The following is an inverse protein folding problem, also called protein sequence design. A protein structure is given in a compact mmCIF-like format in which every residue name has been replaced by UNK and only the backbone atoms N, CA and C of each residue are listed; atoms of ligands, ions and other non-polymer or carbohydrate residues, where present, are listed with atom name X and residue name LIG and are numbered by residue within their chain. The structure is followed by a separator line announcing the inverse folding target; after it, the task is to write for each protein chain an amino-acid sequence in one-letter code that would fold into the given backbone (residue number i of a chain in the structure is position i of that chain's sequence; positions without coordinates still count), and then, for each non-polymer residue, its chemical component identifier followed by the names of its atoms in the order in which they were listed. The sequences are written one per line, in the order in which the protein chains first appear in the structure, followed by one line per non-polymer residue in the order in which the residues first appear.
data_IF_066823977463
#
_entry.id   IF_066823977463
#
_cell.length_a   1.000
_cell.length_b   1.000
_cell.length_c   1.000
_cell.angle_alpha   90.00
_cell.angle_beta   90.00
_cell.angle_gamma   90.00
#
_symmetry.space_group_name_H-M   'P 1'
#
loop_
_entity.id
_entity.type
_entity.pdbx_description
1 polymer ?
#
# COMPACT_ATOMS: atom_id res chain seq x y z
N UNK A 1 -10.49 24.44 15.01
CA UNK A 1 -8.66 24.57 14.80
C UNK A 1 -8.88 23.23 13.88
N UNK A 2 -8.20 22.95 12.67
CA UNK A 2 -8.41 21.82 11.55
C UNK A 2 -7.08 21.49 12.29
N UNK A 3 -7.34 20.13 12.78
CA UNK A 3 -5.73 18.91 13.00
C UNK A 3 -5.69 19.17 11.87
N UNK A 4 -4.60 19.36 10.49
CA UNK A 4 -3.96 18.89 9.17
C UNK A 4 -2.97 17.39 10.01
N UNK A 5 -3.36 16.65 9.73
CA UNK A 5 -2.49 15.57 10.57
C UNK A 5 -1.47 15.50 8.50
N UNK A 6 -0.37 15.84 9.14
CA UNK A 6 0.56 15.62 8.11
C UNK A 6 0.70 13.87 7.66
N UNK A 7 0.04 13.43 6.80
CA UNK A 7 0.52 11.75 6.44
C UNK A 7 1.08 11.87 5.09
N UNK A 8 2.64 11.96 4.88
CA UNK A 8 3.33 11.58 3.82
C UNK A 8 2.86 10.54 3.24
N UNK A 9 1.90 10.67 2.51
CA UNK A 9 1.85 9.91 1.27
C UNK A 9 2.32 9.85 -0.24
N UNK A 10 3.02 8.81 0.24
CA UNK A 10 3.67 8.18 -0.97
C UNK A 10 2.61 7.57 -2.21
N UNK A 11 2.07 8.71 -3.05
CA UNK A 11 1.09 8.21 -3.72
C UNK A 11 2.13 7.54 -5.03
N UNK A 12 1.93 6.32 -4.95
CA UNK A 12 2.41 5.45 -6.46
C UNK A 12 1.31 6.11 -7.44
N UNK A 13 1.67 7.28 -8.52
CA UNK A 13 0.88 7.72 -9.62
C UNK A 13 1.06 6.35 -10.71
N UNK A 14 -0.49 5.44 -11.14
CA UNK A 14 -0.34 5.29 -12.26
C UNK A 14 -1.50 5.51 -13.03
N UNK A 15 -0.97 6.13 -14.03
CA UNK A 15 -1.74 7.11 -15.17
C UNK A 15 -1.61 6.14 -16.54
N UNK A 16 -2.88 5.47 -16.65
CA UNK A 16 -2.82 4.98 -17.71
C UNK A 16 -4.68 5.30 -18.03
N UNK A 17 -4.44 6.28 -18.34
CA UNK A 17 -5.67 6.91 -19.15
C UNK A 17 -5.50 6.73 -20.56
N UNK A 18 -5.96 6.06 -21.45
CA UNK A 18 -6.43 5.59 -22.63
C UNK A 18 -7.51 6.44 -23.00
N UNK A 19 -7.83 7.79 -23.24
CA UNK A 19 -8.62 8.72 -23.77
C UNK A 19 -8.57 8.57 -25.04
N UNK A 20 -9.46 7.79 -25.85
CA UNK A 20 -10.04 8.00 -27.08
C UNK A 20 -10.42 9.56 -27.56
N UNK A 21 -10.06 10.41 -27.73
CA UNK A 21 -10.54 11.59 -29.02
C UNK A 21 -10.85 11.31 -29.94
N UNK A 22 -11.87 11.06 -30.86
CA UNK A 22 -12.76 10.88 -31.83
C UNK A 22 -12.00 12.58 -32.86
N UNK A 23 -10.68 12.14 -33.31
CA UNK A 23 -10.83 12.87 -34.50
C UNK A 23 -10.54 12.17 -35.88
N UNK A 24 -11.20 12.57 -36.68
CA UNK A 24 -10.52 11.51 -38.39
C UNK A 24 -9.87 12.23 -38.86
N UNK A 25 -8.43 10.93 -38.92
CA UNK A 25 -7.34 11.24 -39.41
C UNK A 25 -7.31 9.59 -40.16
N UNK A 26 -7.12 9.68 -41.79
CA UNK A 26 -6.65 8.54 -42.26
C UNK A 26 -5.95 7.29 -41.55
N UNK A 27 -6.36 6.28 -41.64
CA UNK A 27 -4.84 5.63 -41.07
C UNK A 27 -4.15 5.16 -42.69
N UNK A 28 -3.06 4.91 -41.86
CA UNK A 28 -1.86 4.61 -42.11
C UNK A 28 -1.50 3.42 -41.01
N UNK A 29 -1.65 2.54 -41.29
CA UNK A 29 -1.27 0.93 -40.74
C UNK A 29 0.10 0.92 -40.61
N UNK A 30 0.87 1.76 -39.30
CA UNK A 30 1.58 0.89 -38.68
C UNK A 30 1.73 0.42 -36.97
N UNK A 31 1.17 -0.81 -36.89
CA UNK A 31 0.87 -1.15 -35.35
C UNK A 31 2.39 -1.11 -35.03
N UNK A 32 2.73 -0.54 -34.68
CA UNK A 32 4.27 -0.52 -33.24
C UNK A 32 3.45 -1.51 -32.14
N UNK A 33 3.88 -2.77 -32.22
CA UNK A 33 3.59 -3.80 -31.20
C UNK A 33 4.97 -3.32 -30.28
N UNK A 34 4.07 -3.29 -29.41
CA UNK A 34 5.34 -2.42 -28.10
C UNK A 34 5.32 -3.54 -27.58
N UNK A 35 6.72 -4.52 -27.62
CA UNK A 35 6.41 -6.08 -27.01
C UNK A 35 6.95 -5.22 -25.63
N UNK A 36 6.16 -5.30 -24.24
CA UNK A 36 7.10 -5.15 -22.97
C UNK A 36 8.40 -5.19 -22.73
N UNK A 37 9.52 -4.54 -22.94
CA UNK A 37 10.62 -4.96 -22.44
C UNK A 37 10.47 -5.59 -20.92
N UNK A 38 11.66 -6.59 -20.76
CA UNK A 38 11.71 -7.59 -19.83
C UNK A 38 11.66 -6.11 -18.60
N UNK A 39 11.58 -6.75 -17.24
CA UNK A 39 11.21 -5.94 -16.20
C UNK A 39 12.59 -5.85 -15.91
N UNK A 40 13.04 -4.84 -15.55
CA UNK A 40 14.64 -4.16 -15.58
C UNK A 40 15.11 -4.25 -14.03
N UNK A 41 16.15 -5.51 -13.93
CA UNK A 41 16.74 -5.64 -12.69
C UNK A 41 17.68 -4.29 -11.82
N UNK A 42 17.80 -3.77 -12.53
CA UNK A 42 18.89 -2.53 -12.30
C UNK A 42 17.92 -1.37 -13.35
N UNK A 43 17.47 0.03 -13.20
CA UNK A 43 17.50 0.80 -13.92
C UNK A 43 18.39 1.06 -14.68
N UNK A 44 18.45 1.48 -16.34
CA UNK A 44 19.09 2.00 -16.94
C UNK A 44 18.68 3.99 -17.04
N UNK A 45 19.98 4.26 -16.64
CA UNK A 45 19.69 5.59 -16.88
C UNK A 45 19.56 6.02 -18.41
N UNK A 46 19.19 7.48 -18.33
CA UNK A 46 18.59 7.98 -19.79
C UNK A 46 18.55 9.42 -19.14
N UNK A 47 18.71 10.57 -20.45
CA UNK A 47 18.24 11.65 -20.38
C UNK A 47 16.81 12.19 -20.89
N UNK A 48 16.03 13.03 -19.98
CA UNK A 48 14.75 13.40 -20.34
C UNK A 48 14.41 13.06 -21.91
N UNK A 49 15.40 14.47 -22.79
CA UNK A 49 15.47 14.22 -23.93
C UNK A 49 15.58 12.96 -25.13
N UNK A 50 15.76 12.06 -24.29
CA UNK A 50 16.10 10.56 -25.48
C UNK A 50 14.93 10.12 -25.15
N UNK A 51 13.77 10.14 -24.49
CA UNK A 51 12.33 9.94 -24.53
C UNK A 51 11.45 10.39 -24.05
N UNK A 52 11.62 11.67 -25.01
CA UNK A 52 11.02 12.60 -25.67
C UNK A 52 9.95 13.88 -24.45
N UNK A 53 11.04 14.02 -23.31
CA UNK A 53 10.83 14.80 -21.97
C UNK A 53 11.35 15.93 -21.81
N UNK A 54 10.41 16.86 -21.43
CA UNK A 54 11.78 18.01 -21.53
C UNK A 54 12.28 18.56 -20.29
N UNK A 55 13.80 18.28 -20.17
CA UNK A 55 14.81 18.72 -18.98
C UNK A 55 13.46 19.51 -17.74
N UNK A 56 13.78 20.58 -18.57
CA UNK A 56 13.42 22.13 -17.54
C UNK A 56 12.27 22.27 -16.99
N UNK A 57 10.90 21.27 -17.79
CA UNK A 57 9.80 21.12 -17.22
C UNK A 57 9.63 20.11 -16.22
N UNK A 58 10.88 19.18 -15.81
CA UNK A 58 10.89 18.38 -15.13
C UNK A 58 11.92 19.03 -13.67
N UNK A 59 12.94 19.48 -14.44
CA UNK A 59 13.53 20.78 -12.87
C UNK A 59 12.31 20.92 -12.26
N UNK A 60 11.18 22.12 -13.31
CA UNK A 60 10.46 22.79 -12.74
C UNK A 60 9.12 21.83 -11.81
N UNK A 61 8.93 21.30 -11.81
CA UNK A 61 7.82 20.15 -11.39
C UNK A 61 8.87 19.71 -9.74
N UNK A 62 10.10 19.07 -10.29
CA UNK A 62 10.99 19.02 -8.77
C UNK A 62 10.73 19.99 -8.09
N UNK A 63 10.75 20.64 -8.68
CA UNK A 63 11.08 22.08 -7.35
C UNK A 63 9.76 22.56 -6.79
N UNK A 64 8.25 22.53 -7.43
CA UNK A 64 7.40 22.32 -6.60
C UNK A 64 7.21 21.37 -5.56
N UNK A 65 7.74 20.24 -6.13
CA UNK A 65 7.60 18.66 -5.11
C UNK A 65 8.33 18.62 -4.30
N UNK A 66 9.57 19.21 -4.35
CA UNK A 66 10.36 19.65 -3.22
C UNK A 66 10.61 21.14 -2.41
N UNK A 67 9.13 21.95 -2.65
CA UNK A 67 9.02 23.50 -1.91
C UNK A 67 9.26 22.79 0.12
N UNK A 68 9.73 24.24 0.40
CA UNK A 68 9.66 23.93 1.61
C UNK A 68 7.70 23.86 2.48
N UNK A 69 8.13 22.74 3.21
CA UNK A 69 7.02 22.26 3.96
C UNK A 69 6.10 21.26 3.41
N UNK A 70 6.79 20.52 2.25
CA UNK A 70 5.76 19.73 1.20
C UNK A 70 6.19 18.45 2.00
N UNK A 71 7.20 17.95 2.48
CA UNK A 71 7.99 16.78 3.23
C UNK A 71 8.22 15.97 2.39
N UNK A 72 8.29 16.54 1.04
CA UNK A 72 9.01 15.28 0.32
C UNK A 72 10.60 15.08 0.31
N UNK A 73 11.12 13.55 0.21
CA UNK A 73 12.05 13.60 0.27
C UNK A 73 12.90 12.68 -0.64
N UNK A 74 12.02 11.92 -1.71
CA UNK A 74 12.39 10.90 -2.28
C UNK A 74 11.08 11.71 -3.52
N UNK A 75 11.75 11.69 -4.88
CA UNK A 75 10.75 11.14 -6.13
C UNK A 75 11.48 11.09 -6.89
N UNK A 76 11.00 10.38 -7.97
CA UNK A 76 11.74 9.85 -9.32
C UNK A 76 11.26 9.38 -10.46
N UNK A 77 11.44 9.53 -11.57
CA UNK A 77 10.70 9.62 -13.02
C UNK A 77 11.13 8.24 -13.40
N UNK A 78 10.41 7.00 -13.87
CA UNK A 78 10.63 5.48 -14.48
C UNK A 78 9.81 5.93 -15.94
N UNK A 79 10.09 6.17 -17.10
CA UNK A 79 9.85 6.27 -18.62
C UNK A 79 10.47 5.41 -19.24
N UNK A 80 9.84 4.48 -19.94
CA UNK A 80 10.02 3.29 -21.07
C UNK A 80 11.18 2.24 -20.47
N UNK A 81 11.25 1.99 -18.78
CA UNK A 81 11.96 1.21 -18.25
C UNK A 81 13.30 1.87 -17.67
N UNK A 82 13.41 3.07 -17.97
CA UNK A 82 14.73 3.85 -18.06
C UNK A 82 14.33 4.57 -16.39
N UNK A 83 15.24 4.56 -15.76
CA UNK A 83 15.45 5.85 -14.59
C UNK A 83 16.00 7.70 -14.94
N UNK A 84 15.08 8.48 -15.25
CA UNK A 84 14.87 9.62 -16.26
C UNK A 84 15.12 10.86 -14.94
N UNK A 85 14.57 10.70 -14.24
CA UNK A 85 14.92 11.82 -12.93
C UNK A 85 14.86 11.20 -11.91
N UNK A 86 16.01 11.83 -11.04
CA UNK A 86 15.39 11.19 -9.26
C UNK A 86 16.45 12.70 -8.78
N UNK A 87 15.36 12.78 -7.68
CA UNK A 87 16.25 13.84 -6.63
C UNK A 87 15.80 13.61 -4.88
N UNK A 88 16.16 13.82 -4.25
CA UNK A 88 16.18 13.47 -3.05
C UNK A 88 17.33 14.41 -1.51
N UNK A 89 16.41 14.73 -0.72
CA UNK A 89 16.86 15.52 0.56
C UNK A 89 16.81 15.24 1.98
N UNK A 90 16.82 15.82 2.70
CA UNK A 90 16.27 15.40 4.33
C UNK A 90 15.40 16.61 4.17
N UNK A 91 14.79 16.64 5.50
CA UNK A 91 13.84 17.19 6.12
C UNK A 91 14.56 18.88 6.34
N UNK A 92 13.56 19.90 6.10
CA UNK A 92 14.41 21.08 5.90
C UNK A 92 14.16 21.56 7.53
N UNK A 93 14.73 22.60 7.91
CA UNK A 93 14.29 23.52 9.25
C UNK A 93 13.07 23.76 9.65
N UNK A 94 12.29 24.09 8.53
CA UNK A 94 10.53 24.60 8.61
C UNK A 94 10.05 23.26 9.01
N UNK A 95 10.08 22.13 8.21
CA UNK A 95 9.79 21.15 8.18
C UNK A 95 9.64 20.56 10.00
N UNK A 96 10.95 20.35 10.10
CA UNK A 96 11.26 19.91 11.33
C UNK A 96 10.54 20.67 12.43
N UNK A 97 10.54 22.07 12.39
CA UNK A 97 9.81 22.75 13.77
C UNK A 97 8.62 22.28 13.58
N UNK A 98 7.45 22.24 12.14
CA UNK A 98 6.37 22.06 11.91
C UNK A 98 5.94 20.73 12.90
N UNK A 99 6.91 19.56 12.50
CA UNK A 99 6.91 18.57 13.13
C UNK A 99 7.20 18.54 15.17
N UNK A 100 7.93 19.09 15.52
CA UNK A 100 8.15 19.67 16.75
C UNK A 100 6.71 19.95 17.17
N UNK A 101 6.30 20.77 16.65
CA UNK A 101 5.05 21.79 17.34
C UNK A 101 4.20 21.54 17.49
N UNK A 102 3.33 20.43 15.83
CA UNK A 102 2.39 19.46 16.02
C UNK A 102 2.21 18.64 16.23
N UNK A 103 3.35 17.72 16.90
CA UNK A 103 3.41 16.14 16.92
C UNK A 103 3.16 16.49 18.48
N UNK A 104 2.22 14.80 19.11
CA UNK A 104 1.73 14.84 20.39
C UNK A 104 3.08 14.45 21.00
N UNK A 105 4.45 14.03 20.24
CA UNK A 105 5.61 13.40 20.74
C UNK A 105 6.23 14.72 21.67
N UNK A 106 6.80 14.27 22.99
CA UNK A 106 7.79 15.53 23.10
C UNK A 106 9.45 15.68 22.24
N UNK A 107 9.34 15.54 21.00
CA UNK A 107 10.58 15.06 20.63
C UNK A 107 11.20 16.85 20.14
N UNK A 108 11.78 17.80 19.85
CA UNK A 108 12.27 18.93 19.68
C UNK A 108 12.37 18.52 18.07
N UNK A 109 13.02 19.83 17.54
CA UNK A 109 13.09 19.93 15.81
C UNK A 109 14.36 19.06 16.05
N UNK A 110 15.60 19.19 16.60
CA UNK A 110 16.62 18.23 16.29
C UNK A 110 16.76 16.73 16.39
N UNK A 111 15.83 16.34 17.22
CA UNK A 111 15.13 14.89 16.85
C UNK A 111 14.51 14.99 15.64
N UNK A 112 13.61 15.39 14.66
CA UNK A 112 13.21 15.32 13.48
C UNK A 112 14.57 15.25 12.28
N UNK A 113 15.17 16.34 12.27
CA UNK A 113 16.29 16.36 11.81
C UNK A 113 17.49 15.10 11.55
N UNK A 114 17.87 14.58 12.75
CA UNK A 114 18.40 13.47 12.76
C UNK A 114 17.57 12.36 12.51
N UNK A 115 16.41 12.41 12.46
CA UNK A 115 15.56 10.93 12.14
C UNK A 115 15.00 11.21 10.30
N UNK A 116 15.34 12.72 9.44
CA UNK A 116 14.96 12.40 8.69
C UNK A 116 16.12 13.25 8.10
N UNK A 117 17.01 12.74 8.44
CA UNK A 117 18.32 13.67 7.83
C UNK A 117 18.43 13.71 6.16
N UNK A 118 19.66 14.19 5.40
CA UNK A 118 19.55 13.51 4.34
C UNK A 118 19.41 12.04 3.18
N UNK A 119 18.83 12.75 2.45
CA UNK A 119 18.41 11.21 1.83
C UNK A 119 19.15 11.12 0.46
N UNK A 120 19.48 9.88 -0.17
CA UNK A 120 19.98 9.91 -1.29
C UNK A 120 19.11 7.94 -1.83
N UNK A 121 19.66 7.28 -2.86
CA UNK A 121 18.79 6.77 -3.57
C UNK A 121 19.09 5.33 -2.85
N UNK A 122 20.05 4.93 -1.56
CA UNK A 122 20.59 3.89 -1.09
C UNK A 122 19.13 4.38 0.55
N UNK A 123 18.38 4.85 0.94
CA UNK A 123 18.04 5.36 2.01
C UNK A 123 17.32 4.84 1.83
N UNK A 124 16.59 3.89 3.05
CA UNK A 124 15.43 3.43 3.18
C UNK A 124 14.45 4.20 4.09
N UNK A 125 13.28 4.11 3.42
CA UNK A 125 11.71 5.07 2.97
C UNK A 125 10.63 3.56 3.59
N UNK A 126 10.27 3.45 5.21
CA UNK A 126 8.81 3.32 5.42
C UNK A 126 7.84 3.47 4.60
N UNK A 127 7.21 2.34 3.71
CA UNK A 127 5.68 2.21 3.15
C UNK A 127 4.56 3.13 3.43
N UNK A 128 4.75 3.03 4.79
CA UNK A 128 3.29 3.20 5.73
C UNK A 128 1.99 2.10 5.27
N UNK A 129 1.05 2.56 4.55
CA UNK A 129 -0.35 1.85 3.88
C UNK A 129 0.34 1.79 2.74
N UNK A 130 1.48 1.71 1.79
CA UNK A 130 1.92 1.52 0.68
C UNK A 130 1.74 -0.46 0.80
N UNK A 131 2.35 -0.78 1.79
CA UNK A 131 2.48 -1.99 2.41
C UNK A 131 1.34 -3.01 1.64
N UNK A 132 0.19 -2.24 1.72
CA UNK A 132 -1.17 -2.93 1.89
C UNK A 132 -1.10 -3.45 -0.01
N UNK A 133 -0.71 -2.61 -0.85
CA UNK A 133 -0.83 -3.34 -1.94
C UNK A 133 0.13 -3.95 -2.37
N UNK A 134 1.23 -4.16 -1.32
CA UNK A 134 2.27 -5.22 -1.72
C UNK A 134 1.72 -6.68 -0.98
N UNK A 135 1.09 -6.74 -0.07
CA UNK A 135 0.11 -7.63 0.04
C UNK A 135 -1.14 -8.26 -0.74
N UNK A 136 -1.43 -7.20 -0.69
CA UNK A 136 -3.12 -7.39 -2.14
C UNK A 136 -2.45 -8.04 -2.82
N UNK A 137 -0.62 -7.78 -3.76
CA UNK A 137 -0.16 -8.58 -4.86
C UNK A 137 0.02 -9.98 -4.40
N UNK A 138 0.77 -9.95 -3.49
CA UNK A 138 0.89 -11.41 -3.07
C UNK A 138 -0.15 -12.49 -2.81
N UNK A 139 -1.43 -12.31 -2.94
CA UNK A 139 -2.57 -12.80 -2.37
C UNK A 139 -3.17 -12.82 -4.05
N UNK A 140 -2.51 -12.14 -5.08
CA UNK A 140 -2.85 -12.26 -6.80
C UNK A 140 -2.05 -13.14 -6.58
N UNK A 141 -0.64 -13.24 -6.17
CA UNK A 141 0.58 -14.40 -6.47
C UNK A 141 -0.23 -15.90 -5.47
N UNK A 142 -0.66 -15.46 -4.95
CA UNK A 142 -0.98 -17.29 -4.27
C UNK A 142 -2.05 -17.96 -4.92
N UNK A 143 -2.69 -17.10 -5.27
CA UNK A 143 -3.70 -17.61 -6.33
C UNK A 143 -3.69 -17.95 -7.41
N UNK A 144 -2.47 -17.47 -8.36
CA UNK A 144 -1.75 -18.21 -9.70
C UNK A 144 -1.02 -19.23 -9.29
N UNK A 145 -0.54 -19.65 -8.35
CA UNK A 145 0.04 -20.60 -7.51
C UNK A 145 -0.72 -21.51 -7.36
N UNK A 146 -1.86 -21.45 -6.91
CA UNK A 146 -3.22 -21.99 -6.64
C UNK A 146 -2.86 -22.55 -4.98
N UNK A 147 -2.29 -21.87 -4.41
CA UNK A 147 -2.80 -21.51 -2.76
C UNK A 147 -3.86 -21.38 -2.05
N UNK A 148 -4.09 -20.71 -3.09
CA UNK A 148 -5.47 -19.74 -2.66
C UNK A 148 -6.64 -19.80 -4.26
N UNK A 149 -8.20 -20.52 -4.07
CA UNK A 149 -8.33 -20.89 -5.29
C UNK A 149 -9.20 -19.67 -6.22
N UNK A 150 -9.16 -18.06 -5.19
CA UNK A 150 -9.91 -17.61 -5.67
C UNK A 150 -10.10 -15.85 -4.57
N UNK A 151 -10.10 -14.72 -5.17
CA UNK A 151 -10.24 -13.64 -3.96
C UNK A 151 -12.21 -13.87 -3.47
N UNK A 152 -12.75 -14.72 -4.40
CA UNK A 152 -14.33 -15.10 -3.84
C UNK A 152 -13.88 -16.25 -2.62
N UNK A 153 -13.36 -16.73 -2.26
CA UNK A 153 -12.81 -17.96 -1.27
C UNK A 153 -13.05 -17.08 0.02
N UNK A 154 -14.02 -18.07 1.08
CA UNK A 154 -14.78 -17.68 2.38
C UNK A 154 -13.31 -17.85 3.30
N UNK A 155 -12.90 -16.31 4.01
CA UNK A 155 -11.69 -16.30 4.88
C UNK A 155 -12.04 -17.45 5.57
N UNK A 156 -12.92 -17.69 6.20
CA UNK A 156 -13.31 -18.76 6.88
C UNK A 156 -12.51 -19.96 6.30
N UNK A 157 -12.09 -20.45 5.29
CA UNK A 157 -11.22 -21.49 4.65
C UNK A 157 -10.12 -21.65 5.29
N UNK A 158 -9.40 -20.42 5.49
CA UNK A 158 -8.03 -20.17 6.36
C UNK A 158 -8.15 -19.87 7.72
N UNK A 159 -9.09 -19.05 7.77
CA UNK A 159 -9.17 -18.08 8.91
C UNK A 159 -10.41 -19.20 10.17
N UNK A 160 -10.06 -20.68 10.76
CA UNK A 160 -10.78 -21.20 11.37
C UNK A 160 -11.45 -20.69 12.49
N UNK A 161 -11.44 -19.85 12.89
CA UNK A 161 -11.62 -18.90 14.22
C UNK A 161 -13.15 -18.17 13.86
N UNK A 162 -13.44 -18.32 12.46
CA UNK A 162 -14.28 -17.40 11.95
C UNK A 162 -15.36 -18.54 11.41
N UNK A 163 -15.32 -19.57 11.10
CA UNK A 163 -15.99 -21.07 10.74
C UNK A 163 -17.13 -21.10 11.30
N UNK A 164 -17.44 -20.62 12.83
CA UNK A 164 -18.67 -21.15 13.31
C UNK A 164 -19.60 -20.01 13.74
N UNK A 165 -19.51 -18.58 12.98
CA UNK A 165 -20.40 -17.80 13.70
C UNK A 165 -20.66 -16.69 11.88
N UNK A 166 -21.33 -15.85 12.03
CA UNK A 166 -21.41 -15.05 11.28
C UNK A 166 -20.34 -14.71 10.31
N UNK A 167 -18.90 -14.60 10.93
CA UNK A 167 -17.86 -13.88 10.27
C UNK A 167 -17.62 -15.07 8.69
N UNK A 168 -18.20 -16.39 8.84
CA UNK A 168 -18.26 -17.48 8.25
C UNK A 168 -18.19 -17.43 6.26
N UNK A 169 -18.72 -16.33 5.95
CA UNK A 169 -19.17 -15.39 4.82
C UNK A 169 -18.37 -14.41 4.55
N UNK A 170 -17.68 -13.84 5.22
CA UNK A 170 -16.36 -13.05 4.66
C UNK A 170 -15.85 -13.59 3.46
N UNK A 171 -15.62 -13.35 2.81
CA UNK A 171 -14.81 -13.24 1.41
C UNK A 171 -13.19 -12.94 1.60
N UNK A 172 -12.55 -13.32 1.00
CA UNK A 172 -11.32 -13.21 0.62
C UNK A 172 -11.23 -11.37 0.07
N UNK A 173 -11.97 -11.12 -0.74
CA UNK A 173 -12.41 -9.46 -1.89
C UNK A 173 -13.00 -8.95 -0.93
N UNK A 174 -13.47 -9.25 -0.05
CA UNK A 174 -14.53 -8.44 1.26
C UNK A 174 -12.98 -7.78 2.30
N UNK A 175 -12.37 -8.43 2.33
CA UNK A 175 -10.86 -7.76 3.14
C UNK A 175 -10.19 -7.15 2.14
N UNK A 176 -10.26 -7.64 1.02
CA UNK A 176 -9.10 -6.38 0.26
C UNK A 176 -10.22 -5.32 0.28
N UNK A 177 -10.66 -5.10 0.23
CA UNK A 177 -11.49 -3.76 -0.88
C UNK A 177 -12.21 -3.52 0.39
N UNK A 178 -11.88 -3.80 2.02
CA UNK A 178 -11.93 -3.07 3.08
C UNK A 178 -13.73 -2.94 3.50
N UNK A 179 -14.49 -4.06 3.38
CA UNK A 179 -16.08 -4.20 3.10
C UNK A 179 -15.99 -5.36 3.78
N UNK A 180 -15.01 -6.03 4.93
CA UNK A 180 -15.34 -7.05 5.63
C UNK A 180 -16.63 -6.89 6.79
N UNK A 181 -16.95 -5.67 7.10
CA UNK A 181 -17.94 -5.51 8.20
C UNK A 181 -17.93 -5.67 9.35
N UNK A 182 -16.48 -5.64 9.33
CA UNK A 182 -15.61 -6.09 11.17
C UNK A 182 -15.45 -4.94 11.97
N UNK A 183 -15.81 -4.77 12.97
CA UNK A 183 -15.32 -3.71 13.70
C UNK A 183 -13.99 -3.08 13.97
N UNK A 184 -13.32 -2.00 13.35
CA UNK A 184 -12.02 -1.53 13.36
C UNK A 184 -11.38 -1.96 14.65
N UNK A 185 -9.86 -2.15 14.60
CA UNK A 185 -9.30 -1.97 16.14
C UNK A 185 -8.02 -0.35 16.53
N UNK A 186 -8.58 -0.27 17.71
CA UNK A 186 -7.81 0.54 17.78
C UNK A 186 -6.84 0.73 19.21
N UNK A 187 -5.45 1.44 18.99
CA UNK A 187 -4.73 1.53 20.19
C UNK A 187 -5.06 2.54 21.31
N UNK A 188 -5.28 2.03 22.06
CA UNK A 188 -5.53 3.12 23.46
C UNK A 188 -4.54 3.75 23.55
N UNK A 189 -3.90 5.08 23.91
CA UNK A 189 -2.58 5.03 24.55
C UNK A 189 -2.10 5.46 25.71
N UNK A 190 -3.97 5.49 26.50
CA UNK A 190 -3.99 6.05 27.58
C UNK A 190 -3.51 4.60 28.62
N UNK A 191 -3.95 3.12 27.87
CA UNK A 191 -3.71 2.25 28.85
C UNK A 191 -2.62 1.28 28.04
N UNK A 192 -2.20 1.48 27.01
CA UNK A 192 -1.64 0.83 25.77
C UNK A 192 -2.43 -0.82 25.38
N UNK A 193 -3.57 -0.84 24.95
CA UNK A 193 -4.14 -1.55 25.10
C UNK A 193 -4.94 -1.36 23.65
N UNK A 194 -5.06 -2.95 23.01
CA UNK A 194 -6.52 -2.60 21.76
C UNK A 194 -7.48 -2.90 21.87
N UNK A 195 -8.40 -2.05 21.51
CA UNK A 195 -9.89 -2.48 21.81
C UNK A 195 -10.67 -1.43 20.05
N UNK A 196 -12.25 -1.84 20.53
CA UNK A 196 -12.89 -1.03 19.36
C UNK A 196 -12.33 -0.01 19.02
N UNK A 197 -12.76 0.47 18.10
CA UNK A 197 -12.73 1.88 17.95
C UNK A 197 -14.07 2.56 17.80
N UNK A 198 -14.18 3.01 19.33
CA UNK A 198 -15.87 3.11 19.44
C UNK A 198 -16.31 5.12 19.72
N UNK A 199 -15.58 6.00 18.90
CA UNK A 199 -15.42 7.45 18.80
C UNK A 199 -15.17 8.22 17.59
N UNK A 200 -15.44 9.02 17.25
CA UNK A 200 -14.92 9.92 15.73
C UNK A 200 -13.47 10.29 16.07
N UNK A 201 -13.55 10.01 17.30
CA UNK A 201 -11.67 10.52 17.44
C UNK A 201 -10.36 9.45 16.91
N UNK A 202 -11.18 8.39 17.20
CA UNK A 202 -10.65 7.38 17.23
C UNK A 202 -10.17 6.99 15.16
N UNK A 203 -8.61 6.92 15.15
CA UNK A 203 -8.33 6.80 13.39
C UNK A 203 -9.72 5.45 12.81
N UNK A 204 -10.13 5.80 11.93
CA UNK A 204 -10.83 4.60 10.83
C UNK A 204 -9.61 3.68 10.64
N UNK A 205 -8.72 4.50 10.56
CA UNK A 205 -7.29 3.34 9.91
C UNK A 205 -7.24 2.93 11.23
N UNK A 206 -7.18 2.18 12.09
CA UNK A 206 -7.19 1.55 12.91
C UNK A 206 -5.83 2.48 14.41
N UNK A 207 -6.16 3.36 14.45
CA UNK A 207 -6.23 4.06 15.62
C UNK A 207 -4.18 3.82 15.95
N UNK A 208 -3.15 3.73 14.88
CA UNK A 208 -1.92 3.41 15.36
C UNK A 208 -2.01 2.00 16.11
N UNK A 209 -2.36 1.47 15.98
CA UNK A 209 -1.79 0.13 16.27
C UNK A 209 -1.05 -0.72 15.98
N UNK A 210 0.18 0.51 15.48
CA UNK A 210 1.70 -0.42 15.01
C UNK A 210 2.25 -0.14 16.19
N UNK A 211 2.21 0.35 17.07
CA UNK A 211 2.87 0.38 18.08
C UNK A 211 1.98 -0.93 19.27
N UNK A 212 1.13 -1.52 18.70
CA UNK A 212 0.40 -2.58 19.96
C UNK A 212 1.15 -3.71 19.56
N UNK A 213 1.22 -4.54 20.89
CA UNK A 213 1.72 -6.07 20.64
C UNK A 213 0.96 -7.04 20.34
N UNK A 214 0.85 -8.01 19.70
CA UNK A 214 0.36 -9.13 19.48
C UNK A 214 -0.69 -8.67 18.51
N UNK A 215 -1.03 -8.22 17.53
CA UNK A 215 -1.96 -7.36 16.86
C UNK A 215 -2.89 -8.59 16.39
N UNK A 216 -2.59 -9.49 15.84
CA UNK A 216 -3.05 -10.65 14.45
C UNK A 216 -4.23 -10.82 15.99
N UNK A 217 -3.94 -11.48 16.76
CA UNK A 217 -4.86 -12.03 17.99
C UNK A 217 -6.24 -11.26 18.07
N UNK A 218 -5.64 -10.06 18.42
CA UNK A 218 -6.64 -8.87 17.92
C UNK A 218 -7.68 -8.72 16.66
N UNK A 219 -6.90 -8.68 15.73
CA UNK A 219 -7.38 -8.27 14.40
C UNK A 219 -8.53 -9.60 13.99
N UNK A 220 -7.94 -11.28 14.41
CA UNK A 220 -9.11 -12.14 14.48
C UNK A 220 -9.97 -12.43 14.95
N UNK A 221 -10.17 -11.67 16.37
CA UNK A 221 -10.79 -11.75 17.16
C UNK A 221 -12.37 -10.40 17.19
N UNK A 222 -11.83 -9.59 16.43
CA UNK A 222 -13.03 -8.85 15.87
C UNK A 222 -14.25 -9.21 16.11
N UNK A 223 -15.32 -8.72 16.28
CA UNK A 223 -16.36 -8.65 15.45
C UNK A 223 -16.94 -7.81 14.81
N UNK A 224 -18.33 -8.32 14.22
CA UNK A 224 -19.14 -7.89 13.22
C UNK A 224 -19.85 -6.86 13.68
N UNK A 225 -19.64 -5.46 12.90
CA UNK A 225 -20.64 -4.27 13.24
C UNK A 225 -22.01 -5.01 13.53
N UNK A 226 -22.58 -4.65 15.04
CA UNK A 226 -24.07 -4.54 14.83
C UNK A 226 -25.43 -4.14 14.15
N UNK A 227 -26.60 -4.52 13.51
CA UNK A 227 -27.31 -4.21 12.76
C UNK A 227 -28.26 -2.86 14.08
N UNK A 228 -28.35 -1.73 13.69
CA UNK A 228 -29.09 -0.63 14.48
C UNK A 228 -28.37 0.22 15.26
N UNK A 229 -26.90 -0.74 15.72
CA UNK A 229 -25.59 0.33 16.35
C UNK A 229 -25.33 1.81 15.17
N UNK A 230 -24.59 2.79 15.48
CA UNK A 230 -24.45 3.87 14.72
C UNK A 230 -22.89 3.70 15.01
N UNK A 231 -21.98 3.22 14.09
CA UNK A 231 -20.50 3.43 14.44
C UNK A 231 -19.87 4.99 13.49
N UNK A 232 -19.57 6.06 14.25
CA UNK A 232 -18.82 6.63 13.58
C UNK A 232 -18.24 7.24 11.80
N UNK A 233 -17.51 5.70 11.46
CA UNK A 233 -16.96 5.33 10.51
C UNK A 233 -18.13 4.65 9.40
N UNK A 234 -19.24 4.15 9.40
CA UNK A 234 -20.37 3.80 8.94
C UNK A 234 -21.19 5.09 8.43
N UNK A 235 -21.17 5.59 7.31
CA UNK A 235 -21.75 6.55 6.98
C UNK A 235 -23.22 6.71 6.81
N UNK A 236 -23.66 5.16 6.96
CA UNK A 236 -25.55 4.91 6.31
C UNK A 236 -26.39 4.22 7.18
N UNK A 237 -25.65 3.90 8.36
CA UNK A 237 -26.16 2.97 9.14
C UNK A 237 -25.82 1.87 8.57
N UNK A 238 -26.25 0.54 10.12
CA UNK A 238 -25.32 -0.37 9.79
C UNK A 238 -26.10 -1.77 9.11
N UNK A 239 -27.10 -1.46 7.92
CA UNK A 239 -27.53 -2.61 7.01
C UNK A 239 -27.17 -3.43 6.41
N UNK A 240 -25.28 -2.98 6.23
CA UNK A 240 -24.90 -3.73 5.10
C UNK A 240 -23.15 -3.99 5.49
N UNK A 241 -23.27 -4.89 6.39
CA UNK A 241 -21.86 -5.19 7.36
C UNK A 241 -21.22 -6.16 6.37
N UNK A 242 -21.43 -6.77 5.79
CA UNK A 242 -20.77 -7.64 4.93
C UNK A 242 -20.83 -7.23 3.47
N UNK A 243 -19.84 -6.75 2.38
CA UNK A 243 -20.17 -6.27 1.44
C UNK A 243 -20.84 -4.66 0.89
N UNK A 244 -20.93 -4.08 2.14
CA UNK A 244 -21.63 -2.86 2.74
C UNK A 244 -20.25 -1.58 2.56
N UNK A 245 -20.40 -0.61 3.68
CA UNK A 245 -19.72 -0.05 3.66
C UNK A 245 -18.45 0.39 3.33
N UNK A 246 -17.67 1.00 2.35
CA UNK A 246 -15.97 0.82 2.73
C UNK A 246 -15.67 1.72 4.37
N UNK A 247 -15.12 0.70 5.00
CA UNK A 247 -13.78 1.04 6.28
C UNK A 247 -12.59 0.80 6.19
N UNK A 248 -11.80 1.82 6.06
CA UNK A 248 -10.08 1.67 6.03
C UNK A 248 -10.07 0.70 7.64
N UNK A 249 -9.45 0.03 7.35
CA UNK A 249 -8.76 -1.09 8.53
C UNK A 249 -7.72 -1.69 8.37
N UNK A 250 -6.58 -1.54 9.56
CA UNK A 250 -5.47 -2.30 9.11
C UNK A 250 -5.62 -3.66 9.38
N UNK A 251 -6.63 -4.08 10.52
CA UNK A 251 -6.86 -5.25 11.01
C UNK A 251 -7.15 -6.18 9.23
N UNK A 252 -7.48 -5.83 8.68
CA UNK A 252 -8.49 -6.54 7.31
C UNK A 252 -7.10 -6.88 6.49
N UNK A 253 -5.98 -6.13 6.40
CA UNK A 253 -4.90 -6.03 5.67
C UNK A 253 -3.98 -7.16 6.35
N UNK A 254 -4.18 -7.40 8.15
CA UNK A 254 -3.16 -7.91 8.74
C UNK A 254 -3.71 -9.37 8.54
N UNK A 255 -4.85 -9.78 9.05
CA UNK A 255 -5.55 -11.18 8.05
C UNK A 255 -5.45 -11.46 7.44
N UNK A 256 -4.86 -10.71 5.85
CA UNK A 256 -4.73 -10.88 4.79
C UNK A 256 -3.59 -11.58 4.57
N UNK A 257 -2.82 -11.12 5.11
CA UNK A 257 -0.74 -11.74 5.72
C UNK A 257 -1.02 -12.94 6.63
N UNK A 258 -2.25 -13.08 7.39
CA UNK A 258 -2.37 -14.83 8.09
C UNK A 258 -2.63 -15.16 6.77
N UNK A 259 -3.81 -15.20 6.48
CA UNK A 259 -4.24 -16.23 5.11
C UNK A 259 -3.01 -16.28 4.13
N UNK A 260 -2.12 -15.60 3.61
CA UNK A 260 -0.79 -15.89 3.23
C UNK A 260 -0.01 -17.35 3.94
N UNK A 261 0.02 -17.11 5.07
CA UNK A 261 1.03 -17.74 5.74
C UNK A 261 0.03 -19.39 5.89
N UNK A 262 -1.28 -19.25 6.32
CA UNK A 262 -1.82 -20.67 6.44
C UNK A 262 -2.32 -20.97 4.85
N UNK A 263 -2.42 -20.65 4.21
CA UNK A 263 -2.76 -20.77 2.72
C UNK A 263 -1.10 -21.83 2.07
N UNK A 264 0.22 -20.87 2.57
CA UNK A 264 1.21 -21.65 1.92
C UNK A 264 2.31 -21.86 2.92
N UNK A 265 1.97 -21.65 4.01
CA UNK A 265 2.81 -22.54 5.08
C UNK A 265 4.13 -21.42 5.33
N UNK A 266 4.15 -20.04 4.93
CA UNK A 266 5.39 -19.32 4.94
C UNK A 266 4.60 -17.76 5.49
N UNK A 267 5.49 -17.46 6.26
CA UNK A 267 4.89 -15.86 6.71
C UNK A 267 5.51 -14.93 5.56
N UNK A 268 4.60 -14.09 5.18
CA UNK A 268 4.79 -12.83 4.37
C UNK A 268 6.34 -12.26 4.09
N UNK A 269 7.11 -11.97 4.73
CA UNK A 269 8.12 -11.88 4.23
C UNK A 269 8.80 -12.92 3.12
N UNK A 270 8.81 -14.06 3.85
CA UNK A 270 9.48 -15.16 3.43
C UNK A 270 9.03 -15.06 1.90
N UNK A 271 7.30 -15.00 1.58
CA UNK A 271 6.67 -15.38 0.50
C UNK A 271 6.86 -14.38 -0.45
N UNK A 272 7.15 -13.04 0.31
CA UNK A 272 7.64 -11.97 -1.02
C UNK A 272 8.43 -12.06 -0.96
N UNK A 273 9.76 -12.56 -0.76
CA UNK A 273 11.11 -12.58 -0.76
C UNK A 273 11.73 -13.47 -1.99
N UNK A 274 10.59 -14.93 -1.75
CA UNK A 274 10.58 -15.71 -2.80
C UNK A 274 9.87 -15.77 -4.50
N UNK A 275 8.69 -15.06 -3.93
CA UNK A 275 7.81 -14.87 -5.48
C UNK A 275 7.50 -13.22 -6.02
N UNK A 276 8.33 -12.24 -5.24
CA UNK A 276 8.02 -11.23 -5.79
C UNK A 276 9.28 -10.41 -5.53
N UNK A 277 9.82 -10.23 -4.54
CA UNK A 277 11.27 -9.29 -4.65
C UNK A 277 12.40 -9.69 -5.08
N UNK A 278 12.66 -11.01 -4.91
CA UNK A 278 13.66 -11.35 -5.76
C UNK A 278 13.63 -11.72 -7.16
N UNK A 279 12.60 -11.28 -8.00
CA UNK A 279 11.74 -11.58 -9.35
C UNK A 279 12.27 -9.90 -9.63
N UNK A 280 11.71 -9.17 -8.86
CA UNK A 280 11.99 -7.85 -9.27
C UNK A 280 13.07 -7.28 -8.80
N UNK A 281 14.51 -8.29 -7.83
CA UNK A 281 15.40 -7.41 -7.80
C UNK A 281 15.00 -5.90 -6.55
N UNK A 282 14.21 -6.57 -5.66
CA UNK A 282 14.03 -5.85 -4.56
C UNK A 282 14.73 -6.04 -3.40
N UNK A 283 14.84 -5.24 -2.93
CA UNK A 283 15.00 -5.34 -1.08
C UNK A 283 14.48 -4.98 -0.15
N UNK A 284 13.55 -5.30 0.55
CA UNK A 284 12.47 -5.01 1.11
C UNK A 284 12.31 -5.41 2.20
N UNK A 285 12.01 -5.27 3.79
CA UNK A 285 11.78 -5.80 5.03
C UNK A 285 10.48 -5.09 5.76
N UNK A 286 9.38 -6.06 5.78
CA UNK A 286 8.72 -5.33 6.75
C UNK A 286 8.44 -5.64 8.26
N UNK A 287 8.52 -4.43 8.86
CA UNK A 287 8.54 -4.56 10.60
C UNK A 287 7.10 -5.83 10.66
N UNK A 288 7.79 -6.17 12.16
CA UNK A 288 6.75 -6.74 13.14
C UNK A 288 6.41 -6.13 14.51
N UNK A 289 4.88 -6.61 15.14
CA UNK A 289 4.69 -6.27 16.06
C UNK A 289 5.18 -7.11 17.19
N UNK A 290 5.62 -7.29 18.23
CA UNK A 290 5.84 -8.47 19.48
C UNK A 290 4.96 -8.58 20.31
N UNK A 291 5.12 -9.87 20.72
CA UNK A 291 4.15 -10.78 21.82
C UNK A 291 4.21 -10.21 23.11
N UNK A 292 5.26 -9.47 23.60
CA UNK A 292 5.88 -8.92 24.75
C UNK A 292 6.68 -7.87 24.74
N UNK A 293 6.95 -6.43 24.84
CA UNK A 293 7.95 -5.50 24.28
C UNK A 293 9.38 -6.59 24.65
N UNK A 294 10.16 -5.71 23.38
CA UNK A 294 11.76 -5.92 23.82
C UNK A 294 11.67 -7.65 22.83
N UNK A 295 10.66 -8.40 22.04
CA UNK A 295 10.56 -9.23 21.63
C UNK A 295 10.74 -9.09 19.97
N UNK A 296 11.57 -9.77 19.26
CA UNK A 296 11.70 -9.77 18.00
C UNK A 296 10.85 -10.77 16.96
N UNK A 297 10.25 -11.80 17.84
CA UNK A 297 9.48 -12.98 16.80
C UNK A 297 7.90 -12.50 16.88
N UNK A 298 7.58 -10.98 17.00
CA UNK A 298 6.09 -10.85 16.40
C UNK A 298 5.63 -11.09 15.32
N UNK A 299 4.50 -10.70 14.83
CA UNK A 299 3.70 -11.03 13.68
C UNK A 299 4.11 -9.83 12.32
N UNK A 300 4.63 -10.51 11.38
CA UNK A 300 4.78 -9.62 10.47
C UNK A 300 3.61 -7.77 10.52
N UNK A 301 3.73 -6.96 9.77
CA UNK A 301 2.88 -5.76 9.78
C UNK A 301 2.39 -5.85 8.68
N UNK A 302 1.71 -6.65 7.91
CA UNK A 302 1.04 -6.66 6.56
C UNK A 302 0.19 -5.99 6.25
N UNK A 303 -0.03 -4.47 6.91
CA UNK A 303 -0.82 -3.39 6.37
C UNK A 303 0.15 -2.37 6.69
N UNK A 304 1.75 -2.48 6.90
CA UNK A 304 1.92 -0.98 6.97
C UNK A 304 3.94 -1.32 6.67
N UNK A 305 4.33 -0.65 6.76
CA UNK A 305 5.98 -0.15 7.89
C UNK A 305 7.02 -1.58 7.02
N UNK A 306 6.59 -1.71 5.49
CA UNK A 306 7.61 -2.28 4.59
C UNK A 306 8.90 -0.92 4.10
N UNK A 307 10.33 -1.48 4.98
CA UNK A 307 11.13 -0.46 4.39
C UNK A 307 11.57 -0.76 3.16
N UNK A 308 11.89 0.11 2.28
CA UNK A 308 12.62 -0.20 1.29
C UNK A 308 12.90 0.99 0.83
N UNK A 309 14.08 1.16 -0.16
CA UNK A 309 14.48 2.25 -1.22
C UNK A 309 13.41 2.64 -2.24
N UNK A 310 13.24 3.83 -2.48
CA UNK A 310 12.74 4.83 -3.41
C UNK A 310 12.57 4.25 -4.41
N UNK A 311 13.13 3.80 -5.11
CA UNK A 311 13.80 3.03 -6.62
C UNK A 311 13.22 1.37 -6.36
N UNK A 312 13.67 0.90 -5.26
CA UNK A 312 12.49 -0.42 -5.26
C UNK A 312 10.73 -0.45 -5.03
N UNK A 313 10.33 0.51 -4.49
CA UNK A 313 9.24 1.11 -4.51
C UNK A 313 8.62 0.98 -5.91
N UNK A 314 9.65 2.15 -7.14
CA UNK A 314 9.35 2.14 -8.38
C UNK A 314 9.72 1.10 -9.00
N UNK A 315 9.93 -0.08 -8.65
CA UNK A 315 10.08 -1.38 -9.68
C UNK A 315 8.92 -2.24 -9.23
N UNK A 316 7.69 -2.14 -8.20
CA UNK A 316 6.89 -2.44 -8.19
C UNK A 316 5.76 -2.06 -8.50
N UNK A 317 5.91 -0.18 -8.67
CA UNK A 317 5.00 0.38 -9.55
C UNK A 317 5.44 0.03 -11.30
N UNK A 318 6.57 0.42 -11.77
CA UNK A 318 6.90 -0.53 -12.75
C UNK A 318 6.46 -1.24 -13.50
N UNK A 319 6.48 -3.03 -12.58
CA UNK A 319 5.74 -3.84 -12.77
C UNK A 319 4.18 -3.95 -12.70
N UNK A 320 3.60 -3.14 -12.28
CA UNK A 320 2.12 -3.01 -12.09
C UNK A 320 1.64 -2.58 -13.50
N UNK A 321 2.68 -0.88 -13.90
CA UNK A 321 2.48 -0.36 -15.34
C UNK A 321 2.50 -1.45 -16.34
N UNK A 322 3.67 -2.09 -16.07
CA UNK A 322 4.09 -3.54 -17.37
C UNK A 322 2.51 -5.10 -17.66
N UNK A 323 1.53 -4.83 -16.61
CA UNK A 323 0.59 -5.46 -16.17
C UNK A 323 1.00 -6.85 -15.70
N UNK A 324 2.11 -6.91 -15.13
CA UNK A 324 2.97 -8.05 -14.29
C UNK A 324 3.70 -8.34 -14.65
N UNK A 325 4.59 -9.73 -13.48
CA UNK A 325 5.94 -9.92 -14.08
C UNK A 325 5.92 -11.18 -15.32
N UNK A 326 7.11 -10.91 -16.24
CA UNK A 326 7.44 -11.61 -17.18
C UNK A 326 8.76 -11.87 -16.87
N UNK A 327 8.30 -13.81 -17.15
CA UNK A 327 9.34 -15.06 -16.82
C UNK A 327 9.29 -15.90 -17.93
N UNK A 328 10.38 -15.56 -18.66
CA UNK A 328 10.39 -16.46 -20.12
C UNK A 328 9.49 -16.04 -21.19
N UNK A 329 9.35 -15.10 -21.63
CA UNK A 329 8.16 -14.38 -22.08
C UNK A 329 6.92 -14.68 -22.50
N UNK A 330 6.65 -15.42 -20.66
CA UNK A 330 5.42 -14.81 -20.10
C UNK A 330 5.36 -14.06 -19.37
N UNK A 331 4.15 -13.47 -19.38
CA UNK A 331 3.55 -12.53 -18.67
C UNK A 331 2.56 -13.28 -17.34
N UNK A 332 3.07 -13.39 -16.11
CA UNK A 332 2.74 -13.72 -15.05
C UNK A 332 1.68 -12.48 -14.34
N UNK A 333 0.64 -13.25 -13.49
CA UNK A 333 -0.33 -11.88 -12.87
C UNK A 333 -1.11 -10.85 -13.54
N UNK A 334 -1.23 -11.02 -14.82
CA UNK A 334 -1.77 -10.29 -15.29
C UNK A 334 -3.30 -10.27 -15.54
N UNK A 335 -3.65 -11.14 -15.15
CA UNK A 335 -5.40 -11.08 -14.69
C UNK A 335 -5.81 -9.90 -13.46
N UNK A 336 -4.61 -10.54 -12.32
CA UNK A 336 -4.87 -9.80 -11.17
C UNK A 336 -4.63 -8.31 -11.05
N UNK A 337 -3.58 -8.11 -12.43
CA UNK A 337 -3.00 -6.80 -12.85
C UNK A 337 -4.41 -5.67 -12.91
N UNK A 338 -4.61 -6.80 -14.41
CA UNK A 338 -6.14 -6.18 -15.13
C UNK A 338 -7.10 -6.19 -14.09
N UNK A 339 -7.36 -6.71 -13.38
CA UNK A 339 -8.48 -6.40 -11.86
C UNK A 339 -8.32 -5.21 -11.34
N UNK A 340 -7.02 -4.99 -10.60
CA UNK A 340 -6.76 -3.54 -10.19
C UNK A 340 -6.87 -2.43 -11.21
N UNK A 341 -6.16 -2.43 -12.54
CA UNK A 341 -6.53 -1.58 -13.43
C UNK A 341 -7.87 -1.09 -13.85
N UNK A 342 -8.74 -2.43 -13.63
CA UNK A 342 -10.32 -2.25 -13.64
C UNK A 342 -10.91 -1.67 -13.04
N UNK A 343 -10.52 -0.87 -11.71
CA UNK A 343 -10.91 0.03 -10.29
C UNK A 343 -11.21 1.00 -10.57
N UNK A 344 -12.71 1.47 -10.26
CA UNK A 344 -12.81 2.95 -10.43
C UNK A 344 -12.75 3.80 -9.18
N UNK A 345 -12.39 3.39 -8.39
CA UNK A 345 -12.16 3.88 -6.90
C UNK A 345 -11.16 3.05 -6.05
N UNK A 346 -11.58 2.96 -4.80
CA UNK A 346 -10.71 2.24 -3.73
C UNK A 346 -11.47 0.59 -4.01
N UNK A 347 -10.36 -0.13 -4.11
CA UNK A 347 -10.27 -2.08 -4.23
C UNK A 347 -9.46 -2.70 -4.24
N UNK A 348 -8.81 -4.03 -3.79
CA UNK A 348 -7.98 -4.46 -3.58
C UNK A 348 -6.48 -4.00 -3.10
N UNK A 349 -7.20 -3.14 -2.19
CA UNK A 349 -6.06 -2.44 -1.69
C UNK A 349 -5.35 -1.02 -2.41
N UNK A 350 -6.35 -0.55 -3.86
CA UNK A 350 -5.34 0.20 -4.37
C UNK A 350 -6.09 1.27 -4.42
N UNK A 351 -5.85 2.60 -4.79
CA UNK A 351 -6.55 3.52 -4.57
C UNK A 351 -6.47 4.09 -6.01
N UNK A 352 -7.57 4.44 -7.19
CA UNK A 352 -7.18 4.89 -8.31
C UNK A 352 -7.76 6.27 -7.98
N UNK A 353 -7.22 7.09 -8.92
CA UNK A 353 -7.39 8.46 -9.15
C UNK A 353 -7.22 8.60 -10.96
N UNK A 354 -8.25 7.92 -11.23
CA UNK A 354 -8.77 8.65 -12.27
C UNK A 354 -10.04 9.51 -12.19
N UNK A 355 -9.72 10.73 -12.53
CA UNK A 355 -11.07 11.64 -12.72
C UNK A 355 -11.59 10.91 -14.11
N UNK A 356 -12.92 10.91 -14.14
CA UNK A 356 -13.49 10.82 -15.49
C UNK A 356 -13.40 12.00 -15.95
N UNK A 357 -13.08 12.51 -17.05
CA UNK A 357 -12.97 13.34 -18.05
C UNK A 357 -14.49 13.93 -17.24
#
# INVERSE_FOLDING_TARGET
MHEKLILSFFLIFITSCGGSSVSNFEESSNEVTHTPSPHPLVWDIASPESVGMNSSLLEEAFNYAFEDGSFTQAALIIKDGKLIYERYRGITDEEANTLASTSSSNYDQSFYKDLFNQRNGDSLISSWSTAKSFTSFLIGIAIESGHISSINDYASDYIQEWSRDDRSIITIKNLLDMRSGLIPVCFNFSNGELGECLNSNDSSSGGNIVYANNQLTKCINRDLATEGLQYPWYSNGVNEYINGSFVYSNCDTMVLGEIIFRATGQDIQTYADYNLFSKLNIEALWWRDYESYGQSNGNYLAYCCLDSTASDFAKFGYMLLLGGISEGGTQKYSSYVSSIRGLTSYGLKFWTICSQP
#
